data_IF_922945378942
#
_entry.id   IF_922945378942
#
_cell.length_a   1.000
_cell.length_b   1.000
_cell.length_c   1.000
_cell.angle_alpha   90.00
_cell.angle_beta   90.00
_cell.angle_gamma   90.00
#
_symmetry.space_group_name_H-M   'P 1'
#
loop_
_entity.id
_entity.type
_entity.pdbx_description
1 polymer ?
#
# COMPACT_ATOMS: atom_id res chain seq x y z
N UNK A 1 -30.99 -29.92 4.35
CA UNK A 1 -30.58 -29.28 4.84
C UNK A 1 -29.62 -28.35 3.74
N UNK A 2 -29.60 -27.35 3.58
CA UNK A 2 -28.88 -26.40 3.00
C UNK A 2 -27.28 -26.15 3.32
N UNK A 3 -26.53 -27.31 2.91
CA UNK A 3 -25.15 -26.76 3.23
C UNK A 3 -24.62 -25.18 2.85
N UNK A 4 -24.85 -24.25 3.32
CA UNK A 4 -24.18 -23.23 2.77
C UNK A 4 -23.17 -23.50 2.60
N UNK A 5 -22.10 -23.37 1.94
CA UNK A 5 -21.26 -22.91 1.29
C UNK A 5 -20.51 -21.73 1.82
N UNK A 6 -19.88 -21.36 2.68
CA UNK A 6 -19.29 -19.96 3.30
C UNK A 6 -18.69 -20.02 1.81
N UNK A 7 -18.59 -18.30 1.44
CA UNK A 7 -17.93 -18.07 0.35
C UNK A 7 -16.56 -17.35 0.55
N UNK A 8 -16.02 -18.59 0.23
CA UNK A 8 -14.22 -18.01 -0.03
C UNK A 8 -13.75 -16.63 0.00
N UNK A 9 -12.95 -16.09 1.04
CA UNK A 9 -12.71 -14.92 0.89
C UNK A 9 -10.57 -15.06 0.29
N UNK A 10 -10.31 -14.82 -0.76
CA UNK A 10 -9.17 -15.03 -1.17
C UNK A 10 -8.26 -13.86 -0.45
N UNK A 11 -7.16 -14.00 -0.05
CA UNK A 11 -6.29 -12.92 0.31
C UNK A 11 -5.01 -12.47 -0.06
N UNK A 12 -4.68 -13.82 -0.77
CA UNK A 12 -3.11 -13.88 -1.18
C UNK A 12 -3.30 -14.38 -2.43
N UNK A 13 -3.21 -14.27 -3.69
CA UNK A 13 -3.21 -15.04 -5.16
C UNK A 13 -4.77 -16.41 -4.54
N UNK A 14 -4.42 -17.38 -4.02
CA UNK A 14 -5.45 -17.95 -4.31
C UNK A 14 -5.62 -18.62 -2.72
N UNK A 15 -5.02 -18.20 -1.81
CA UNK A 15 -5.14 -18.22 0.33
C UNK A 15 -6.23 -17.37 -0.12
N UNK A 16 -7.04 -18.16 0.78
CA UNK A 16 -8.05 -17.93 1.65
C UNK A 16 -7.41 -17.22 3.22
N UNK A 17 -8.73 -16.78 3.88
CA UNK A 17 -8.30 -15.84 5.09
C UNK A 17 -8.63 -16.88 5.70
N UNK A 18 -9.27 -19.14 5.83
CA UNK A 18 -8.47 -19.74 7.08
C UNK A 18 -7.31 -20.10 6.70
N UNK A 19 -6.79 -20.30 5.36
CA UNK A 19 -5.42 -20.66 5.00
C UNK A 19 -4.56 -19.47 6.21
N UNK A 20 -4.65 -18.37 5.77
CA UNK A 20 -4.09 -17.61 6.97
C UNK A 20 -4.39 -17.53 8.95
N UNK A 21 -5.47 -17.92 9.09
CA UNK A 21 -6.04 -17.78 10.46
C UNK A 21 -4.80 -19.24 10.70
N UNK A 22 -4.61 -20.72 9.99
CA UNK A 22 -3.77 -21.92 10.12
C UNK A 22 -2.32 -21.55 10.05
N UNK A 23 -2.02 -20.68 9.09
CA UNK A 23 -0.60 -20.02 9.26
C UNK A 23 0.11 -19.06 10.85
N UNK A 24 -1.40 -18.39 10.83
CA UNK A 24 -1.35 -17.05 12.21
C UNK A 24 -0.89 -18.18 13.14
N UNK A 25 -1.54 -19.33 13.64
CA UNK A 25 -1.37 -20.34 15.05
C UNK A 25 0.26 -21.00 15.08
N UNK A 26 0.88 -20.52 13.81
CA UNK A 26 1.76 -21.44 14.19
C UNK A 26 2.89 -19.83 14.25
N UNK A 27 2.84 -18.53 14.27
CA UNK A 27 3.79 -17.87 14.21
C UNK A 27 3.87 -17.39 15.59
N UNK A 28 5.38 -17.72 16.15
CA UNK A 28 5.61 -16.86 17.57
C UNK A 28 6.72 -16.05 17.03
N UNK A 29 6.76 -14.57 17.74
CA UNK A 29 7.90 -14.05 17.95
C UNK A 29 9.20 -14.69 18.74
N UNK A 30 10.14 -14.29 17.60
CA UNK A 30 11.50 -15.28 18.04
C UNK A 30 11.53 -16.51 18.00
N UNK A 31 10.19 -16.92 17.04
CA UNK A 31 10.37 -18.47 16.89
C UNK A 31 11.19 -19.65 15.51
N UNK A 32 10.38 -19.83 14.61
CA UNK A 32 11.03 -20.36 13.50
C UNK A 32 11.04 -19.55 12.64
N UNK A 33 12.26 -19.51 11.78
CA UNK A 33 12.54 -18.34 10.50
C UNK A 33 11.64 -19.22 9.55
N UNK A 34 11.68 -20.55 9.31
CA UNK A 34 10.71 -20.93 8.22
C UNK A 34 9.50 -20.65 8.22
N UNK A 35 8.80 -20.94 9.27
CA UNK A 35 7.22 -20.73 9.30
C UNK A 35 6.71 -18.59 9.24
N UNK A 36 7.63 -17.79 9.57
CA UNK A 36 7.78 -16.85 9.45
C UNK A 36 8.41 -16.44 7.89
N UNK A 37 9.08 -16.95 7.22
CA UNK A 37 8.97 -17.10 5.64
C UNK A 37 7.82 -17.85 4.61
N UNK A 38 7.49 -18.75 5.25
CA UNK A 38 6.10 -18.93 4.43
C UNK A 38 5.44 -17.74 4.80
N UNK A 39 5.05 -17.32 5.78
CA UNK A 39 3.83 -16.46 6.32
C UNK A 39 4.23 -14.68 5.02
N UNK A 40 5.95 -14.75 4.98
CA UNK A 40 6.27 -13.25 4.37
C UNK A 40 5.75 -14.37 2.51
N UNK A 41 6.61 -15.15 2.26
CA UNK A 41 6.41 -15.63 1.14
C UNK A 41 5.01 -15.48 0.44
N UNK A 42 3.97 -16.64 1.06
CA UNK A 42 2.69 -16.55 0.56
C UNK A 42 1.49 -15.71 0.74
N UNK A 43 1.88 -15.10 1.82
CA UNK A 43 0.85 -14.14 2.18
C UNK A 43 1.42 -12.65 2.22
N UNK A 44 1.92 -12.36 2.84
CA UNK A 44 2.50 -10.43 2.15
C UNK A 44 3.13 -10.31 0.93
N UNK A 45 4.08 -10.91 0.67
CA UNK A 45 4.89 -10.70 -0.33
C UNK A 45 4.21 -11.21 -1.22
N UNK A 46 3.49 -12.25 -1.84
CA UNK A 46 2.33 -12.78 -2.61
C UNK A 46 1.59 -11.42 -2.90
N UNK A 47 1.01 -11.31 -2.00
CA UNK A 47 0.10 -10.14 -2.51
C UNK A 47 0.77 -8.90 -2.72
N UNK A 48 1.43 -9.00 -2.28
CA UNK A 48 2.66 -7.08 -3.38
C UNK A 48 2.73 -7.37 -4.68
N UNK A 49 2.98 -8.56 -4.96
CA UNK A 49 3.33 -8.74 -6.36
C UNK A 49 2.30 -8.91 -7.56
N UNK A 50 1.30 -9.75 -6.84
CA UNK A 50 -0.36 -9.92 -7.59
C UNK A 50 -1.01 -8.32 -7.72
N UNK A 51 -0.61 -7.14 -6.34
CA UNK A 51 -1.77 -6.30 -6.20
C UNK A 51 -1.17 -4.80 -6.96
N UNK A 52 0.13 -5.38 -7.05
CA UNK A 52 0.81 -3.61 -7.24
C UNK A 52 1.98 -3.91 -8.18
N UNK A 53 3.29 -4.60 -7.88
CA UNK A 53 4.22 -5.08 -8.28
C UNK A 53 4.27 -5.30 -9.72
N UNK A 54 3.42 -6.75 -10.47
CA UNK A 54 3.02 -7.54 -11.47
C UNK A 54 2.30 -6.29 -12.61
N UNK A 55 1.19 -5.66 -12.02
CA UNK A 55 0.34 -5.27 -12.72
C UNK A 55 1.49 -3.56 -13.03
N UNK A 56 2.42 -2.80 -12.09
CA UNK A 56 3.08 -1.80 -12.65
C UNK A 56 3.48 -2.17 -13.73
N UNK A 57 4.58 -3.58 -13.93
CA UNK A 57 5.43 -3.96 -14.64
C UNK A 57 4.73 -4.38 -15.80
N UNK A 58 3.52 -4.82 -15.64
CA UNK A 58 2.89 -4.89 -17.01
C UNK A 58 2.49 -3.48 -17.81
N UNK A 59 2.27 -2.70 -16.84
CA UNK A 59 1.63 -1.42 -17.35
C UNK A 59 2.72 -0.85 -18.38
N UNK A 60 4.09 -0.72 -17.41
CA UNK A 60 5.55 -0.25 -17.57
C UNK A 60 5.60 -0.77 -19.08
N UNK A 61 5.58 -2.45 -19.19
CA UNK A 61 5.97 -3.08 -20.55
C UNK A 61 5.11 -2.66 -21.44
N UNK A 62 4.11 -2.35 -21.22
CA UNK A 62 3.34 -3.04 -22.63
C UNK A 62 2.58 -1.61 -22.74
N UNK A 63 2.19 -0.24 -21.84
CA UNK A 63 1.96 0.95 -22.35
C UNK A 63 3.00 1.97 -23.22
N UNK A 64 1.93 3.19 -23.69
CA UNK A 64 1.94 3.67 -24.91
C UNK A 64 2.32 5.13 -24.34
N UNK A 65 2.02 5.16 -22.86
CA UNK A 65 2.87 6.61 -22.60
C UNK A 65 1.84 7.35 -22.25
N UNK A 66 0.19 7.46 -22.53
CA UNK A 66 -0.59 8.73 -22.57
C UNK A 66 -1.21 8.55 -21.74
N UNK A 67 -1.17 8.12 -20.20
CA UNK A 67 -1.42 8.16 -19.59
C UNK A 67 -1.42 7.23 -18.23
N UNK A 68 -0.68 6.37 -18.46
CA UNK A 68 -0.23 5.13 -17.77
C UNK A 68 0.35 5.34 -16.57
N UNK A 69 1.08 6.57 -16.75
CA UNK A 69 1.95 7.06 -15.15
C UNK A 69 1.04 7.68 -14.14
N UNK A 70 -0.18 7.96 -14.70
CA UNK A 70 -1.19 7.94 -13.63
C UNK A 70 -1.77 7.08 -12.69
N UNK A 71 -1.71 5.86 -13.75
CA UNK A 71 -1.82 4.63 -12.78
C UNK A 71 -1.37 3.77 -12.29
N UNK A 72 0.30 3.71 -12.75
CA UNK A 72 1.19 2.96 -12.50
C UNK A 72 1.78 4.05 -10.89
N UNK A 73 1.78 5.69 -10.57
CA UNK A 73 2.26 6.36 -9.13
C UNK A 73 0.82 5.81 -8.12
N UNK A 74 -0.86 6.28 -9.04
CA UNK A 74 -1.56 5.81 -8.01
C UNK A 74 -1.61 4.09 -7.89
N UNK A 75 -1.27 3.10 -8.05
CA UNK A 75 -0.45 2.07 -7.75
C UNK A 75 0.14 2.18 -6.45
N UNK A 76 1.31 2.89 -7.44
CA UNK A 76 2.36 2.92 -5.78
C UNK A 76 2.07 3.85 -4.58
N UNK A 77 0.98 5.30 -4.87
CA UNK A 77 0.50 5.54 -3.44
C UNK A 77 -0.10 4.38 -2.60
N UNK A 78 -0.95 3.62 -3.26
CA UNK A 78 -1.74 2.56 -2.83
C UNK A 78 -0.80 1.41 -2.15
N UNK A 79 0.51 1.28 -2.28
CA UNK A 79 1.53 0.54 -2.11
C UNK A 79 2.19 0.83 -0.81
N UNK A 80 2.62 2.38 -1.28
CA UNK A 80 3.06 3.21 0.48
C UNK A 80 2.18 2.60 1.26
N UNK A 81 0.92 3.15 1.00
CA UNK A 81 0.22 3.08 2.66
C UNK A 81 -0.02 2.02 2.85
N UNK A 82 0.00 0.87 2.05
CA UNK A 82 -0.04 -0.56 2.69
C UNK A 82 1.00 -0.98 3.59
N UNK A 83 2.30 -0.30 2.84
CA UNK A 83 3.83 -0.88 3.27
C UNK A 83 3.47 -0.09 5.03
N UNK A 84 3.20 1.28 4.76
CA UNK A 84 3.05 1.86 6.29
C UNK A 84 2.62 1.45 7.24
N UNK A 85 1.15 1.02 6.68
CA UNK A 85 0.08 0.41 7.87
C UNK A 85 0.89 -0.87 8.42
N UNK A 86 1.50 -1.55 7.10
CA UNK A 86 2.12 -3.03 7.59
C UNK A 86 3.06 -2.90 8.82
N UNK A 87 3.57 -1.69 8.51
CA UNK A 87 5.02 -1.77 9.19
C UNK A 87 4.63 -1.38 10.84
N UNK A 88 3.29 -0.70 10.95
CA UNK A 88 3.15 -0.36 12.17
C UNK A 88 1.73 -1.43 12.80
N UNK A 89 1.74 -2.72 11.89
CA UNK A 89 0.60 -3.14 12.27
C UNK A 89 -0.76 -3.20 12.45
N UNK A 90 -0.88 -1.96 11.52
CA UNK A 90 -2.01 -1.08 11.40
C UNK A 90 -3.16 -2.07 10.65
N UNK A 91 -4.53 -1.88 10.81
CA UNK A 91 -5.72 -2.02 9.91
C UNK A 91 -6.50 -0.53 9.49
N UNK A 92 -6.84 -0.21 8.26
CA UNK A 92 -7.80 0.56 8.22
C UNK A 92 -9.39 0.42 8.58
N UNK A 93 -9.77 1.26 9.44
CA UNK A 93 -11.72 1.37 9.86
C UNK A 93 -11.74 2.88 9.48
N UNK A 94 -12.89 1.91 8.54
CA UNK A 94 -14.41 3.60 8.52
C UNK A 94 -14.96 3.79 10.09
N UNK A 95 -15.02 4.68 11.00
CA UNK A 95 -15.24 4.86 11.84
C UNK A 95 -17.02 5.49 11.37
N UNK A 96 -17.45 4.38 12.51
CA UNK A 96 -19.16 5.30 12.45
C UNK A 96 -19.74 6.17 13.36
N UNK A 97 -19.79 7.07 13.61
CA UNK A 97 -21.24 8.15 14.80
C UNK A 97 -20.44 7.47 15.77
N UNK A 98 -19.53 7.92 17.04
CA UNK A 98 -19.51 7.17 18.26
C UNK A 98 -18.81 5.84 18.28
N UNK A 99 -18.57 5.40 17.26
CA UNK A 99 -16.93 4.25 17.68
C UNK A 99 -15.52 5.02 17.77
N UNK A 100 -14.85 4.19 18.77
CA UNK A 100 -13.54 4.98 18.64
C UNK A 100 -12.65 3.64 17.93
N UNK A 101 -11.25 4.40 17.64
CA UNK A 101 -10.50 3.08 17.28
C UNK A 101 -9.53 2.50 18.22
N UNK A 102 -9.10 0.91 17.86
CA UNK A 102 -8.54 0.68 18.91
C UNK A 102 -7.21 0.71 18.22
N UNK A 103 -5.91 0.06 19.15
CA UNK A 103 -4.94 0.15 19.06
C UNK A 103 -4.14 -0.08 17.84
N UNK A 104 -4.50 -0.91 17.27
CA UNK A 104 -4.07 -1.22 15.73
C UNK A 104 -4.77 -0.78 14.63
N UNK A 105 -5.60 0.62 14.91
CA UNK A 105 -6.58 0.64 13.82
C UNK A 105 -6.35 2.02 13.52
N UNK A 106 -6.44 2.20 12.09
CA UNK A 106 -6.36 3.85 11.62
C UNK A 106 -7.35 4.10 10.81
N UNK A 107 -7.97 5.75 10.66
CA UNK A 107 -9.30 5.97 10.25
C UNK A 107 -8.63 7.22 8.87
N UNK A 108 -7.24 7.96 9.22
CA UNK A 108 -6.61 9.01 8.29
C UNK A 108 -5.47 8.28 7.70
N UNK A 109 -5.69 7.99 6.18
CA UNK A 109 -4.93 7.55 5.33
C UNK A 109 -3.65 8.97 5.67
N UNK A 110 -3.49 10.15 5.68
CA UNK A 110 -2.74 11.08 5.25
C UNK A 110 -1.77 10.80 6.12
N UNK A 111 -1.96 11.02 7.56
CA UNK A 111 -1.01 10.79 8.86
C UNK A 111 -0.16 9.58 8.47
N UNK A 112 -0.86 8.39 8.39
CA UNK A 112 0.30 7.38 7.89
C UNK A 112 0.92 7.33 7.07
N UNK A 113 0.87 7.97 5.92
CA UNK A 113 1.38 8.17 4.65
C UNK A 113 2.10 8.87 4.52
N UNK A 114 1.80 10.41 5.37
CA UNK A 114 3.02 11.21 5.04
C UNK A 114 3.97 10.62 6.16
N UNK A 115 3.98 10.23 6.98
CA UNK A 115 4.41 9.42 8.07
C UNK A 115 5.99 8.85 7.10
N UNK A 116 5.49 7.80 6.94
CA UNK A 116 5.91 6.97 5.89
C UNK A 116 7.25 7.28 5.23
N UNK A 117 6.71 8.87 4.72
CA UNK A 117 7.78 9.60 3.61
C UNK A 117 8.79 9.94 4.26
N UNK A 118 8.09 10.76 5.41
CA UNK A 118 9.37 11.50 6.06
C UNK A 118 10.67 10.40 6.98
N UNK A 119 10.14 9.19 7.67
CA UNK A 119 10.88 8.59 8.28
C UNK A 119 11.49 7.19 7.56
N UNK A 120 10.74 6.80 6.57
CA UNK A 120 11.59 5.22 5.63
C UNK A 120 12.52 5.29 4.53
N UNK A 121 13.62 5.09 4.35
CA UNK A 121 14.41 4.86 3.22
C UNK A 121 13.22 4.26 2.46
N UNK A 122 13.82 5.02 0.96
CA UNK A 122 14.51 5.89 0.26
C UNK A 122 14.06 7.14 0.66
N UNK A 123 12.56 7.27 0.94
CA UNK A 123 11.81 8.32 1.01
C UNK A 123 11.97 9.82 2.01
N UNK A 124 12.39 9.18 2.95
CA UNK A 124 13.40 10.30 3.89
C UNK A 124 14.33 11.14 3.58
N UNK A 125 15.26 10.81 2.56
CA UNK A 125 16.22 11.28 1.59
C UNK A 125 15.48 12.75 0.60
N UNK A 126 14.12 12.54 0.46
CA UNK A 126 13.54 13.48 -0.51
C UNK A 126 12.24 14.26 0.47
N UNK A 127 11.93 13.78 0.91
CA UNK A 127 10.72 14.71 1.69
C UNK A 127 10.88 14.89 3.59
N UNK A 128 10.20 15.96 3.46
CA UNK A 128 10.07 16.96 4.51
C UNK A 128 8.42 16.84 4.94
N UNK A 129 8.04 17.28 6.39
CA UNK A 129 6.45 17.36 6.73
C UNK A 129 5.54 18.20 5.84
N UNK A 130 6.23 18.93 4.86
CA UNK A 130 5.51 20.09 4.03
C UNK A 130 5.46 19.00 2.39
N UNK A 131 6.17 18.80 2.60
CA UNK A 131 6.48 18.03 1.33
C UNK A 131 5.98 16.70 0.98
N UNK A 132 5.84 16.10 1.92
CA UNK A 132 5.53 14.74 2.41
C UNK A 132 3.55 15.12 2.29
N UNK A 133 3.19 16.47 2.89
CA UNK A 133 1.98 16.71 2.98
C UNK A 133 1.38 17.21 1.71
N UNK A 134 2.18 17.64 1.08
CA UNK A 134 1.74 18.46 -0.48
C UNK A 134 1.83 17.01 -1.31
N UNK A 135 2.64 16.17 -1.60
CA UNK A 135 2.43 15.38 -2.18
C UNK A 135 1.22 14.15 -1.80
N UNK A 136 0.96 14.33 -0.64
CA UNK A 136 -0.41 13.16 -0.57
C UNK A 136 -1.62 13.91 -0.72
N UNK A 137 -1.51 15.44 -1.03
CA UNK A 137 -2.39 16.18 -1.16
C UNK A 137 -2.72 16.29 -2.45
N UNK A 138 -1.47 16.83 -3.00
CA UNK A 138 -1.48 17.42 -5.08
C UNK A 138 -0.92 16.04 -5.79
N UNK A 139 -0.79 15.02 -5.45
CA UNK A 139 -0.54 13.72 -6.04
C UNK A 139 -1.12 12.24 -5.79
N UNK A 140 -0.88 12.10 -4.44
CA UNK A 140 -1.85 11.09 -4.11
C UNK A 140 -3.17 11.20 -3.93
N UNK A 141 -4.11 11.83 -3.51
CA UNK A 141 -5.62 12.72 -3.66
C UNK A 141 -5.99 13.14 -4.76
N UNK A 142 -5.09 13.59 -5.13
CA UNK A 142 -5.59 14.24 -6.85
C UNK A 142 -5.72 13.53 -8.04
N UNK A 143 -4.59 12.21 -7.65
CA UNK A 143 -4.48 11.05 -8.78
C UNK A 143 -6.53 9.79 -8.91
N UNK A 144 -6.13 9.78 -7.45
CA UNK A 144 -7.47 9.23 -6.96
C UNK A 144 -8.94 10.48 -7.33
N UNK A 145 -8.85 11.06 -7.17
CA UNK A 145 -10.34 12.07 -6.94
C UNK A 145 -10.28 12.97 -8.21
N UNK A 146 -9.54 13.12 -8.66
CA UNK A 146 -9.42 13.73 -10.01
C UNK A 146 -8.84 13.45 -11.03
N UNK A 147 -7.84 12.48 -11.32
CA UNK A 147 -7.33 11.84 -12.25
C UNK A 147 -6.05 13.12 -12.61
N UNK A 148 -5.56 13.75 -11.82
CA UNK A 148 -4.78 15.24 -12.57
C UNK A 148 -3.66 15.41 -11.20
N UNK A 149 -2.84 16.15 -11.45
CA UNK A 149 -1.63 16.42 -10.37
C UNK A 149 -2.21 17.57 -9.94
N UNK A 150 -1.50 18.25 -8.94
CA UNK A 150 -1.72 19.86 -8.42
C UNK A 150 -0.46 20.62 -8.21
N UNK A 151 -0.84 21.77 -7.60
CA UNK A 151 -0.04 22.57 -7.33
C UNK A 151 1.69 22.43 -8.20
N UNK A 152 1.50 22.34 -9.66
CA UNK A 152 2.87 22.07 -10.70
C UNK A 152 3.76 20.53 -10.48
N UNK A 153 2.71 19.55 -9.76
CA UNK A 153 3.19 18.56 -9.81
C UNK A 153 3.43 17.92 -11.01
N UNK A 154 4.45 17.09 -11.37
CA UNK A 154 4.65 15.89 -12.67
C UNK A 154 4.91 14.53 -12.76
N UNK A 155 4.34 14.19 -13.50
CA UNK A 155 4.97 12.57 -13.23
C UNK A 155 5.51 12.18 -14.37
N UNK A 156 7.01 12.43 -14.63
CA UNK A 156 8.13 11.78 -15.34
C UNK A 156 7.78 10.60 -15.71
N UNK A 157 8.44 9.98 -17.01
CA UNK A 157 8.46 8.99 -17.51
C UNK A 157 9.37 8.20 -16.73
N UNK A 158 10.27 8.82 -16.81
CA UNK A 158 11.93 8.52 -16.25
C UNK A 158 13.01 9.74 -15.48
N UNK A 159 13.31 9.51 -14.64
CA UNK A 159 13.76 10.80 -14.35
C UNK A 159 14.89 10.41 -12.93
N UNK A 160 16.06 11.01 -12.59
CA UNK A 160 16.93 10.45 -10.85
C UNK A 160 16.90 12.42 -10.71
N UNK A 161 16.90 12.27 -9.33
CA UNK A 161 16.20 11.67 -8.53
C UNK A 161 14.44 10.36 -8.48
N UNK A 162 14.17 9.86 -8.00
CA UNK A 162 12.51 9.22 -8.43
C UNK A 162 11.61 9.86 -8.30
N UNK A 163 12.14 10.93 -6.58
CA UNK A 163 10.93 12.35 -6.68
C UNK A 163 11.94 13.19 -6.81
N UNK A 164 11.39 14.56 -7.25
CA UNK A 164 12.15 15.71 -6.60
C UNK A 164 10.32 17.06 -6.26
N UNK A 165 10.73 17.15 -4.85
CA UNK A 165 9.70 18.05 -3.98
C UNK A 165 9.64 19.62 -4.21
N UNK A 166 10.95 19.95 -5.67
CA UNK A 166 10.82 20.88 -6.30
C UNK A 166 9.55 20.92 -7.03
N UNK A 167 9.30 19.92 -7.80
CA UNK A 167 7.78 20.32 -8.87
C UNK A 167 7.76 19.71 -10.16
#
# INVERSE_FOLDING_TARGET
MISGTREKTYIAGDLTVEDWENQKRILTVGGSPDSWADAFDNFFLQRLQLRYFRPIEFIQKNGDWRGEGFSMVSLQCALIEFLAATRNGMKYRHLKRGEVLSQFEYTKSGTVFCQFLQEEMPFKEWFDENSAADFYSSVRCALLHEARTKSGWRIWRTGAPAVDTAR
#
